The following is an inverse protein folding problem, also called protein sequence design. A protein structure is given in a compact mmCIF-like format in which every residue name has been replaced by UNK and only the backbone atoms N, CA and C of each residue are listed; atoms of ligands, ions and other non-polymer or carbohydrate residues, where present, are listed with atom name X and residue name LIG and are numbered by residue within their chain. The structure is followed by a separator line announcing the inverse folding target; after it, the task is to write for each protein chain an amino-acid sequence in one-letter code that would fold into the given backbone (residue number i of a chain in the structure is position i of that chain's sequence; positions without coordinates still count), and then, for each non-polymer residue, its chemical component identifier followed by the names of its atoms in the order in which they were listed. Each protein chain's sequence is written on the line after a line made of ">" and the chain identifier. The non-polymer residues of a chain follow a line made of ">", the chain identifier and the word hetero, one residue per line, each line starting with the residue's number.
data_IF_622272755831
#
_entry.id   IF_622272755831
#
_cell.length_a   1.000
_cell.length_b   1.000
_cell.length_c   1.000
_cell.angle_alpha   90.00
_cell.angle_beta   90.00
_cell.angle_gamma   90.00
#
_symmetry.space_group_name_H-M   'P 1'
#
loop_
_entity.id
_entity.type
_entity.pdbx_description
1 polymer ?
#
# COMPACT_ATOMS: atom_id res chain seq x y z
N UNK A 1 -15.33 38.50 30.13
CA UNK A 1 -15.60 38.11 29.13
C UNK A 1 -14.26 36.99 28.72
N UNK A 2 -14.27 35.67 29.51
CA UNK A 2 -13.31 34.93 29.69
C UNK A 2 -13.70 33.63 27.97
N UNK A 3 -12.27 34.22 27.24
CA UNK A 3 -12.01 33.26 26.02
C UNK A 3 -11.66 32.22 26.41
N UNK A 4 -12.20 30.81 26.48
CA UNK A 4 -12.00 29.57 26.38
C UNK A 4 -10.69 29.36 25.43
N UNK A 5 -9.41 28.84 26.07
CA UNK A 5 -8.85 28.61 25.13
C UNK A 5 -9.19 27.40 23.87
N UNK A 6 -9.07 27.33 22.63
CA UNK A 6 -9.46 26.50 21.90
C UNK A 6 -8.37 25.37 21.66
N UNK A 7 -8.44 24.04 21.78
CA UNK A 7 -7.89 23.24 22.15
C UNK A 7 -6.72 23.52 20.88
N UNK A 8 -5.80 23.55 20.73
CA UNK A 8 -4.51 23.52 19.76
C UNK A 8 -3.71 22.25 20.41
N UNK A 9 -4.63 20.71 19.89
CA UNK A 9 -2.99 19.68 20.09
C UNK A 9 -4.19 19.02 19.00
N UNK A 10 -4.10 18.59 18.14
CA UNK A 10 -4.04 18.11 16.99
C UNK A 10 -3.19 16.54 17.25
N UNK A 11 -3.07 16.69 18.47
CA UNK A 11 -1.65 15.55 18.70
C UNK A 11 -1.76 13.83 17.44
N UNK A 12 -0.74 13.99 16.68
CA UNK A 12 -0.75 12.99 15.72
C UNK A 12 -0.59 12.19 16.28
N UNK A 13 -1.81 10.85 15.85
CA UNK A 13 -1.92 9.60 16.53
C UNK A 13 -1.06 8.80 15.56
N UNK A 14 0.36 8.57 16.08
CA UNK A 14 1.34 7.69 15.33
C UNK A 14 0.86 6.49 15.72
N UNK A 15 0.25 6.05 14.84
CA UNK A 15 0.14 4.31 15.21
C UNK A 15 1.33 3.56 15.47
N UNK A 16 1.27 2.88 16.74
CA UNK A 16 2.65 1.86 16.75
C UNK A 16 2.61 0.85 15.37
N UNK A 17 3.34 1.02 14.52
CA UNK A 17 3.95 0.52 13.77
C UNK A 17 3.62 -1.40 13.65
N UNK A 18 2.97 -2.22 13.34
CA UNK A 18 3.39 -3.41 13.44
C UNK A 18 4.64 -3.81 13.80
N UNK A 19 4.68 -4.77 14.12
CA UNK A 19 6.07 -5.56 13.98
C UNK A 19 6.11 -6.79 13.07
N UNK A 20 7.29 -7.05 12.34
CA UNK A 20 7.61 -7.77 11.38
C UNK A 20 6.64 -9.33 11.75
N UNK A 21 6.97 -9.51 13.10
CA UNK A 21 5.68 -11.35 13.24
C UNK A 21 4.39 -11.09 13.48
N UNK A 22 4.13 -9.57 13.74
CA UNK A 22 2.36 -8.92 13.69
C UNK A 22 2.16 -9.43 12.27
N UNK A 23 2.57 -8.62 11.41
CA UNK A 23 2.45 -8.27 10.10
C UNK A 23 2.62 -9.98 9.33
N UNK A 24 3.43 -11.10 9.58
CA UNK A 24 3.55 -12.29 8.87
C UNK A 24 1.95 -13.01 10.13
N UNK A 25 2.24 -12.85 10.98
CA UNK A 25 0.84 -13.83 11.45
C UNK A 25 -0.53 -13.20 11.05
N UNK A 26 -0.60 -12.04 10.53
CA UNK A 26 -2.05 -11.17 10.45
C UNK A 26 -2.19 -11.75 8.61
N UNK A 27 -1.15 -11.63 7.85
CA UNK A 27 -0.81 -11.94 6.88
C UNK A 27 -1.45 -13.88 6.92
N UNK A 28 -1.02 -14.36 7.46
CA UNK A 28 -1.32 -15.71 7.92
C UNK A 28 -2.85 -16.09 8.09
N UNK A 29 -3.50 -15.05 8.46
CA UNK A 29 -5.16 -15.53 8.97
C UNK A 29 -5.86 -14.72 7.58
N UNK A 30 -5.31 -13.46 7.02
CA UNK A 30 -6.16 -12.69 5.74
C UNK A 30 -6.67 -13.58 5.11
N UNK A 31 -7.75 -13.97 4.53
CA UNK A 31 -8.34 -14.70 3.10
C UNK A 31 -8.38 -13.74 1.83
N UNK A 32 -7.57 -13.81 1.22
CA UNK A 32 -7.74 -13.53 -0.19
C UNK A 32 -9.20 -13.74 -1.23
N UNK A 33 -9.79 -12.82 -2.17
CA UNK A 33 -10.56 -13.77 -3.44
C UNK A 33 -9.55 -14.63 -4.02
N UNK A 34 -10.13 -16.12 -4.44
CA UNK A 34 -9.68 -16.63 -5.42
C UNK A 34 -8.98 -16.22 -6.69
N UNK A 35 -8.62 -17.32 -6.99
CA UNK A 35 -8.19 -16.68 -8.58
C UNK A 35 -7.09 -15.79 -9.33
N UNK A 36 -6.60 -15.82 -7.88
CA UNK A 36 -5.67 -14.31 -8.32
C UNK A 36 -4.25 -14.45 -8.71
N UNK A 37 -4.13 -14.51 -10.34
CA UNK A 37 -3.11 -14.91 -10.95
C UNK A 37 -1.52 -14.11 -10.71
N UNK A 38 -1.00 -13.38 -9.96
CA UNK A 38 -0.35 -12.64 -9.78
C UNK A 38 -0.51 -11.08 -9.10
N UNK A 39 0.15 -10.26 -8.87
CA UNK A 39 0.64 -9.77 -7.67
C UNK A 39 1.48 -8.20 -8.25
N UNK A 40 0.82 -7.03 -8.35
CA UNK A 40 1.74 -5.98 -8.67
C UNK A 40 2.30 -4.91 -7.71
N UNK A 41 2.92 -5.11 -7.38
CA UNK A 41 3.28 -4.31 -6.21
C UNK A 41 4.04 -2.66 -6.63
N UNK A 42 3.58 -1.55 -6.01
CA UNK A 42 3.82 -0.46 -6.07
C UNK A 42 5.12 0.23 -5.65
N UNK A 43 5.82 0.26 -5.87
CA UNK A 43 7.40 0.40 -5.47
C UNK A 43 7.21 1.70 -4.71
N UNK A 44 8.06 2.01 -3.87
CA UNK A 44 9.29 1.31 -3.09
C UNK A 44 8.51 0.92 -1.76
N UNK A 45 7.58 1.41 -1.86
CA UNK A 45 6.91 0.47 -0.26
C UNK A 45 6.05 -0.74 -0.22
N UNK A 46 5.44 -1.18 -1.91
CA UNK A 46 4.38 -2.07 -1.39
C UNK A 46 5.54 -2.75 -1.96
N UNK A 47 6.75 -3.11 -1.71
CA UNK A 47 7.90 -4.39 -2.47
C UNK A 47 7.51 -5.27 -1.27
N UNK A 48 7.88 -4.87 -0.08
CA UNK A 48 7.75 -5.77 0.96
C UNK A 48 6.39 -6.68 1.14
N UNK A 49 5.52 -5.67 1.40
CA UNK A 49 4.07 -6.48 1.15
C UNK A 49 3.57 -7.36 0.01
N UNK A 50 4.27 -6.89 -0.70
CA UNK A 50 3.74 -7.51 -2.43
C UNK A 50 4.37 -8.83 -2.49
N UNK A 51 5.90 -9.06 -1.69
CA UNK A 51 6.40 -10.15 -2.37
C UNK A 51 5.85 -10.83 -0.82
N UNK A 52 5.36 -10.76 0.14
CA UNK A 52 4.60 -11.51 1.00
C UNK A 52 3.41 -12.30 0.78
N UNK A 53 2.63 -11.45 0.09
CA UNK A 53 1.66 -11.61 -0.49
C UNK A 53 1.64 -12.48 -2.07
N UNK A 54 2.44 -12.46 -2.51
CA UNK A 54 2.69 -13.37 -3.61
C UNK A 54 3.16 -14.60 -2.84
N UNK A 55 4.11 -14.55 -2.07
CA UNK A 55 4.42 -15.93 -1.30
C UNK A 55 3.18 -16.87 -1.10
N UNK A 56 2.81 -15.91 -0.15
CA UNK A 56 1.60 -16.86 0.58
C UNK A 56 -0.02 -16.96 -0.46
N UNK A 57 0.60 -16.90 -1.47
CA UNK A 57 -0.91 -17.21 -2.58
C UNK A 57 0.01 -18.03 -3.54
N UNK A 58 1.34 -18.18 -3.53
CA UNK A 58 2.16 -18.96 -4.35
C UNK A 58 1.90 -18.65 -6.15
N UNK A 59 2.06 -17.34 -6.01
CA UNK A 59 1.68 -16.96 -7.23
C UNK A 59 3.10 -15.83 -7.69
N UNK A 60 2.89 -15.63 -9.27
CA UNK A 60 3.93 -14.37 -9.71
C UNK A 60 4.12 -13.01 -9.02
N UNK A 61 5.23 -12.43 -9.05
CA UNK A 61 5.27 -10.82 -8.31
C UNK A 61 6.13 -9.85 -9.33
N UNK A 62 5.56 -9.05 -9.84
CA UNK A 62 5.45 -7.85 -10.83
C UNK A 62 5.69 -6.59 -9.88
N UNK A 63 6.45 -5.58 -10.21
CA UNK A 63 6.82 -4.36 -9.43
C UNK A 63 6.57 -2.89 -11.05
N UNK A 64 5.69 -2.05 -9.88
CA UNK A 64 5.30 -0.68 -10.62
C UNK A 64 6.50 0.20 -9.64
N UNK A 65 6.90 1.45 -10.54
CA UNK A 65 7.59 1.94 -9.73
C UNK A 65 6.98 3.81 -10.11
N UNK A 66 6.38 4.19 -8.71
CA UNK A 66 5.75 5.24 -8.82
C UNK A 66 6.03 6.56 -7.98
N UNK A 67 6.53 7.41 -8.00
CA UNK A 67 7.19 8.56 -7.46
C UNK A 67 5.89 9.37 -7.03
N UNK A 68 5.59 9.48 -6.32
CA UNK A 68 4.42 10.58 -5.58
C UNK A 68 4.74 11.22 -4.39
N UNK A 69 5.75 11.14 -3.42
CA UNK A 69 5.83 11.20 -2.24
C UNK A 69 7.35 10.91 -1.56
N UNK A 70 8.14 11.87 -1.29
CA UNK A 70 9.24 11.43 -0.40
C UNK A 70 9.78 10.76 0.74
N UNK A 71 10.73 9.98 1.26
CA UNK A 71 10.58 9.39 2.20
C UNK A 71 10.27 9.34 3.94
N UNK A 72 9.84 10.86 3.73
CA UNK A 72 8.90 11.00 4.71
C UNK A 72 7.46 11.42 4.78
N UNK A 73 7.17 10.75 3.44
CA UNK A 73 5.71 10.73 2.87
C UNK A 73 4.89 12.22 2.50
N UNK A 74 5.85 13.02 1.76
CA UNK A 74 5.07 14.49 1.96
C UNK A 74 5.31 14.45 0.41
N UNK A 75 4.34 15.02 0.24
CA UNK A 75 4.24 15.03 -1.35
C UNK A 75 5.29 15.72 -2.20
N UNK A 76 5.81 15.01 -3.05
CA UNK A 76 7.18 15.69 -3.93
C UNK A 76 6.71 16.41 -5.39
N UNK A 77 5.77 15.57 -5.56
CA UNK A 77 4.66 16.25 -6.92
C UNK A 77 3.41 16.62 -6.59
N UNK A 78 2.98 17.37 -7.63
CA UNK A 78 1.49 17.77 -7.69
C UNK A 78 0.65 16.72 -8.35
N UNK A 79 1.20 15.50 -8.93
CA UNK A 79 0.50 14.34 -9.28
C UNK A 79 1.56 13.30 -8.99
N UNK A 80 1.43 11.47 -8.71
CA UNK A 80 2.05 10.43 -8.94
C UNK A 80 2.61 10.87 -10.81
N UNK A 81 4.45 10.14 -10.16
CA UNK A 81 4.73 10.19 -11.91
C UNK A 81 5.40 8.48 -11.85
N UNK A 82 5.11 8.04 -13.25
CA UNK A 82 5.48 6.67 -13.59
C UNK A 82 7.33 6.89 -13.40
N UNK A 83 7.70 6.20 -12.91
CA UNK A 83 9.30 6.06 -12.60
C UNK A 83 10.06 4.67 -13.80
N UNK A 84 9.15 3.63 -14.43
CA UNK A 84 10.01 2.86 -14.35
C UNK A 84 8.44 2.22 -16.08
N UNK A 85 9.15 1.44 -16.75
CA UNK A 85 8.17 1.10 -17.71
C UNK A 85 7.10 0.04 -16.66
N UNK A 86 5.65 0.15 -17.40
CA UNK A 86 5.06 -0.93 -16.72
C UNK A 86 5.57 -2.17 -17.29
N UNK A 87 5.69 -3.24 -16.05
CA UNK A 87 5.62 -4.68 -16.55
C UNK A 87 4.66 -5.29 -17.64
N UNK A 88 4.73 -5.85 -18.71
CA UNK A 88 4.06 -6.99 -18.93
C UNK A 88 3.04 -7.79 -17.71
N UNK A 89 1.57 -8.07 -18.18
CA UNK A 89 1.01 -8.77 -17.09
C UNK A 89 1.31 -10.13 -17.95
N UNK A 90 1.23 -10.51 -18.93
CA UNK A 90 1.75 -11.43 -19.82
C UNK A 90 -0.34 -11.85 -19.79
N UNK A 91 -0.46 -13.45 -19.41
CA UNK A 91 -1.36 -14.01 -19.38
C UNK A 91 -2.85 -13.79 -18.25
N UNK A 92 -2.26 -12.56 -17.40
CA UNK A 92 -2.73 -12.63 -16.19
C UNK A 92 -4.45 -11.94 -16.28
N UNK A 93 -5.26 -12.50 -15.70
CA UNK A 93 -6.76 -11.84 -16.18
C UNK A 93 -7.58 -11.17 -14.57
N UNK A 94 -6.73 -11.37 -13.37
CA UNK A 94 -7.10 -11.00 -12.04
C UNK A 94 -5.86 -11.14 -11.31
N UNK A 95 -5.56 -9.82 -10.37
CA UNK A 95 -4.71 -9.23 -10.01
C UNK A 95 -4.78 -8.56 -8.67
N UNK A 96 -3.73 -9.29 -7.69
CA UNK A 96 -3.60 -8.22 -6.40
C UNK A 96 -2.79 -6.58 -6.85
N UNK A 97 -3.24 -5.39 -7.23
CA UNK A 97 -2.56 -4.28 -6.70
C UNK A 97 -2.26 -4.09 -5.27
N UNK A 98 -0.90 -4.04 -4.61
CA UNK A 98 -0.34 -4.30 -3.67
C UNK A 98 0.67 -2.69 -3.44
N UNK A 99 0.40 -1.86 -2.05
CA UNK A 99 0.80 -1.09 -1.58
C UNK A 99 1.16 -1.16 -0.22
N UNK A 100 1.72 -0.68 0.46
CA UNK A 100 2.10 -0.46 1.93
C UNK A 100 1.37 -0.10 2.87
N UNK A 101 0.98 1.04 2.56
CA UNK A 101 -0.13 2.27 2.88
C UNK A 101 -1.11 3.03 2.68
N UNK A 102 -2.05 2.92 2.48
CA UNK A 102 -3.18 3.97 1.80
C UNK A 102 -3.11 5.27 2.51
N UNK A 103 -3.19 6.47 2.27
CA UNK A 103 -3.31 7.22 2.75
C UNK A 103 -4.65 8.24 1.85
N UNK A 104 -4.39 8.88 0.39
CA UNK A 104 -5.27 9.12 0.19
C UNK A 104 -5.81 8.42 -1.32
N UNK A 105 -4.96 7.25 -1.53
CA UNK A 105 -5.27 6.10 -2.69
C UNK A 105 -4.63 6.64 -3.72
N UNK A 106 -4.26 8.03 -4.12
CA UNK A 106 -3.66 8.47 -5.68
C UNK A 106 -2.34 7.61 -6.12
N UNK A 107 -1.55 6.77 -5.27
CA UNK A 107 -0.87 6.07 -5.87
C UNK A 107 -1.22 4.94 -6.63
N UNK A 108 -2.34 4.33 -6.00
CA UNK A 108 -3.09 2.98 -6.54
C UNK A 108 -3.75 3.48 -7.59
N UNK A 109 -4.23 4.81 -7.51
CA UNK A 109 -5.29 5.08 -9.03
C UNK A 109 -4.30 5.40 -9.87
N UNK A 110 -2.97 5.73 -10.06
CA UNK A 110 -2.14 6.16 -10.79
C UNK A 110 -1.76 4.68 -11.07
N UNK A 111 -1.32 3.78 -10.25
CA UNK A 111 -0.84 2.33 -10.89
C UNK A 111 -2.01 1.92 -11.59
N UNK A 112 -3.15 1.71 -10.98
CA UNK A 112 -4.35 0.97 -11.77
C UNK A 112 -4.43 1.15 -12.89
N UNK A 113 -4.38 2.91 -13.46
CA UNK A 113 -4.22 3.56 -14.86
C UNK A 113 -3.14 3.19 -15.69
N UNK A 114 -2.03 2.10 -15.14
CA UNK A 114 -1.33 1.75 -15.95
C UNK A 114 -1.34 -0.10 -16.40
N UNK A 115 -2.33 -0.28 -15.47
CA UNK A 115 -2.67 -1.76 -15.93
C UNK A 115 -3.93 -1.92 -16.89
N UNK A 116 -3.58 -2.87 -18.00
CA UNK A 116 -4.71 -3.69 -18.97
C UNK A 116 -6.09 -3.13 -18.38
N UNK A 117 -6.83 -2.54 -19.20
CA UNK A 117 -8.30 -2.67 -18.59
C UNK A 117 -9.43 -3.49 -18.68
N UNK A 118 -8.86 -4.51 -19.26
CA UNK A 118 -10.00 -6.08 -19.37
C UNK A 118 -9.07 -6.57 -18.17
N UNK A 119 -7.95 -6.77 -17.27
CA UNK A 119 -7.67 -7.07 -15.97
C UNK A 119 -8.08 -7.09 -14.70
N UNK A 120 -8.57 -7.47 -14.00
CA UNK A 120 -9.59 -6.79 -12.66
C UNK A 120 -8.59 -6.97 -11.55
N UNK A 121 -8.41 -6.12 -10.97
CA UNK A 121 -7.75 -5.72 -10.35
C UNK A 121 -8.02 -4.99 -8.61
N UNK A 122 -7.45 -6.22 -7.62
CA UNK A 122 -8.26 -5.65 -6.83
C UNK A 122 -7.11 -4.98 -5.60
N UNK A 123 -7.62 -4.37 -5.00
CA UNK A 123 -6.76 -3.70 -3.82
C UNK A 123 -6.07 -4.22 -2.88
N UNK A 124 -5.04 -4.38 -1.81
CA UNK A 124 -4.74 -4.71 -1.03
C UNK A 124 -4.06 -3.86 -0.20
N UNK A 125 -3.26 -3.42 0.81
CA UNK A 125 -2.56 -2.65 1.62
C UNK A 125 -2.48 -2.84 3.09
N UNK A 126 -1.05 -3.00 3.89
CA UNK A 126 -0.67 -3.38 5.08
C UNK A 126 -1.58 -2.91 6.43
N UNK A 127 -1.55 -1.08 5.53
CA UNK A 127 -2.22 -0.55 6.74
C UNK A 127 -3.39 0.98 6.02
N UNK A 128 -4.33 1.40 6.66
CA UNK A 128 -4.62 2.21 5.82
C UNK A 128 -6.25 2.15 6.87
N UNK A 129 -6.68 3.46 6.06
CA UNK A 129 -8.73 3.41 6.87
C UNK A 129 -9.79 3.04 5.44
N UNK A 130 -9.39 1.59 4.93
CA UNK A 130 -9.99 1.65 3.98
C UNK A 130 -10.39 -0.23 4.15
N UNK A 131 -11.27 -0.79 3.40
CA UNK A 131 -11.72 -2.19 3.98
C UNK A 131 -10.75 -3.55 3.31
N UNK A 132 -9.90 -3.03 2.37
CA UNK A 132 -9.12 -3.53 2.01
C UNK A 132 -7.31 -3.77 2.23
N UNK A 133 -7.54 -2.98 4.01
CA UNK A 133 -6.01 -2.60 4.96
C UNK A 133 -6.16 -3.90 5.34
N UNK A 134 -4.71 -4.17 5.91
CA UNK A 134 -5.02 -5.40 7.03
C UNK A 134 -4.58 -5.17 8.36
N UNK A 135 -4.42 -4.42 8.48
CA UNK A 135 -4.53 -3.49 9.82
C UNK A 135 -5.16 -2.34 9.35
N UNK A 136 -6.40 -2.12 9.32
CA UNK A 136 -7.67 -0.77 9.48
C UNK A 136 -7.57 -0.20 10.54
N UNK A 137 -6.64 0.84 10.11
CA UNK A 137 -6.50 1.88 11.92
C UNK A 137 -5.84 3.47 10.46
N UNK A 138 -6.46 4.52 11.10
CA UNK A 138 -6.56 5.71 10.62
C UNK A 138 -4.91 6.16 11.60
N UNK A 139 -3.93 6.63 10.21
CA UNK A 139 -2.47 7.22 10.07
C UNK A 139 -2.24 7.94 9.03
N UNK A 140 -1.08 8.67 9.47
CA UNK A 140 -0.98 9.53 8.78
C UNK A 140 0.75 9.72 8.03
N UNK A 141 1.53 8.86 8.84
CA UNK A 141 2.63 7.67 8.60
C UNK A 141 2.84 6.69 9.17
N UNK A 142 3.38 5.97 8.85
CA UNK A 142 4.03 4.52 9.50
C UNK A 142 5.44 4.15 9.32
N UNK A 143 6.48 3.89 10.33
CA UNK A 143 7.70 3.40 10.20
C UNK A 143 7.62 1.82 10.15
N UNK A 144 7.82 1.46 9.16
CA UNK A 144 7.74 -0.36 8.60
C UNK A 144 9.67 -0.74 9.45
N UNK A 145 9.19 -1.99 9.77
CA UNK A 145 10.56 -2.55 10.44
C UNK A 145 11.42 -2.92 9.33
N UNK A 146 11.36 -2.77 8.04
CA UNK A 146 12.16 -2.79 7.24
C UNK A 146 12.57 -1.53 6.30
N UNK A 147 12.24 -0.29 7.00
CA UNK A 147 12.98 1.17 7.10
C UNK A 147 14.34 0.82 7.53
N UNK A 148 14.84 1.70 6.99
CA UNK A 148 17.10 2.11 7.21
C UNK A 148 16.25 2.77 8.27
N UNK A 149 17.52 2.83 9.22
CA UNK A 149 17.36 3.64 10.60
C UNK A 149 18.17 4.72 9.83
#
# INVERSE_FOLDING_TARGET
>A
MNSTPRPTDSATRLAKAPDFKEIVAALAQWQFPGNIDGVVAIAAGGIVPGALVAQKLGVGLKVISISYRNDYNEPQFAQPKLISSVPGLGGWRRVLLVDDFCVSGKSWEMARAQLPAGVEVLPFVLQGDVDFALFRRPARSVTWPWSAE
#
